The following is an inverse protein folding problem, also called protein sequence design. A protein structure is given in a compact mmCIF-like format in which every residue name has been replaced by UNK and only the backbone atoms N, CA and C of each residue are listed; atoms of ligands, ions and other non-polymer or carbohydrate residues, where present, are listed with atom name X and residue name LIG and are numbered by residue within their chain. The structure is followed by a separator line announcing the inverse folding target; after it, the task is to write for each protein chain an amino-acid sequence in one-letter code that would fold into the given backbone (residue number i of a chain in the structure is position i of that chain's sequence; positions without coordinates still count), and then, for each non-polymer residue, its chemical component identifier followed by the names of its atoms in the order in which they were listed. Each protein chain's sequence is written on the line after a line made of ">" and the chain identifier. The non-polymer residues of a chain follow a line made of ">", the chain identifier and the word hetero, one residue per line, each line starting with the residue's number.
data_IF_508467763328
#
_entry.id   IF_508467763328
#
_cell.length_a   1.000
_cell.length_b   1.000
_cell.length_c   1.000
_cell.angle_alpha   90.00
_cell.angle_beta   90.00
_cell.angle_gamma   90.00
#
_symmetry.space_group_name_H-M   'P 1'
#
loop_
_entity.id
_entity.type
_entity.pdbx_description
1 polymer ?
#
# COMPACT_ATOMS: atom_id res chain seq x y z
N UNK A 1 28.08 51.01 13.25
CA UNK A 1 26.70 50.87 12.56
C UNK A 1 26.94 49.17 11.85
N UNK A 2 26.00 48.40 12.47
CA UNK A 2 26.03 46.78 11.97
C UNK A 2 25.99 46.68 10.11
N UNK A 3 26.22 45.83 9.76
CA UNK A 3 25.93 44.17 9.87
C UNK A 3 26.43 43.13 9.58
N UNK A 4 26.72 42.33 10.27
CA UNK A 4 27.63 40.66 10.08
C UNK A 4 26.38 40.28 8.94
N UNK A 5 26.76 39.30 7.95
CA UNK A 5 25.59 38.72 7.09
C UNK A 5 26.09 37.15 7.78
N UNK A 6 24.38 36.58 8.08
CA UNK A 6 24.65 35.71 9.27
C UNK A 6 24.61 34.41 7.77
N UNK A 7 25.17 33.85 7.57
CA UNK A 7 25.19 32.31 6.43
C UNK A 7 24.33 31.71 7.30
N UNK A 8 23.65 31.43 7.54
CA UNK A 8 22.95 30.08 7.23
C UNK A 8 22.84 28.46 6.95
N UNK A 9 24.13 27.95 7.04
CA UNK A 9 23.93 26.75 6.08
C UNK A 9 22.99 26.02 6.62
N UNK A 10 21.86 25.83 5.61
CA UNK A 10 20.77 25.07 5.53
C UNK A 10 21.40 23.48 5.54
N UNK A 11 20.89 22.83 6.91
CA UNK A 11 20.88 21.36 6.81
C UNK A 11 19.86 20.91 6.17
N UNK A 12 20.26 20.10 4.89
CA UNK A 12 19.56 19.25 4.23
C UNK A 12 18.58 18.35 5.39
N UNK A 13 17.29 18.72 5.31
CA UNK A 13 16.19 17.52 6.14
C UNK A 13 16.03 16.89 4.75
N UNK A 14 16.90 15.35 5.23
CA UNK A 14 16.22 14.01 4.97
C UNK A 14 15.02 13.81 5.54
N UNK A 15 14.18 14.29 5.21
CA UNK A 15 12.70 13.87 5.22
C UNK A 15 12.86 12.27 4.40
N UNK A 16 13.22 11.12 5.16
CA UNK A 16 12.85 9.67 4.56
C UNK A 16 11.65 9.31 5.33
N UNK A 17 10.39 10.22 5.03
CA UNK A 17 9.18 9.66 5.06
C UNK A 17 7.94 8.43 4.59
N UNK A 18 9.82 7.57 3.44
CA UNK A 18 8.91 6.73 2.31
C UNK A 18 8.95 5.59 3.05
N UNK A 19 8.46 5.49 4.61
CA UNK A 19 8.48 3.83 5.04
C UNK A 19 7.54 3.83 5.62
N UNK A 20 6.91 5.25 6.06
CA UNK A 20 4.95 4.91 7.55
C UNK A 20 4.24 5.32 6.63
N UNK A 21 3.82 5.61 5.52
CA UNK A 21 2.56 5.71 5.07
C UNK A 21 1.93 4.65 4.88
N UNK A 22 2.17 3.13 5.00
CA UNK A 22 2.02 1.90 4.57
C UNK A 22 1.64 1.77 3.17
N UNK A 23 2.56 2.27 2.26
CA UNK A 23 2.72 2.12 0.71
C UNK A 23 3.27 0.55 0.69
N UNK A 24 2.93 -0.11 -0.36
CA UNK A 24 3.19 -1.25 -0.66
C UNK A 24 3.77 -1.24 -1.83
N UNK A 25 5.54 -1.97 -1.52
CA UNK A 25 6.78 -2.07 -2.48
C UNK A 25 6.52 -3.13 -3.70
N UNK A 26 6.66 -2.34 -4.67
CA UNK A 26 7.06 -3.69 -5.81
C UNK A 26 8.42 -4.63 -5.72
N UNK A 27 8.49 -5.81 -5.74
CA UNK A 27 9.17 -6.68 -5.33
C UNK A 27 10.02 -7.03 -6.67
N UNK A 28 10.91 -8.23 -6.71
CA UNK A 28 11.58 -8.60 -7.86
C UNK A 28 11.11 -10.15 -7.69
N UNK A 29 11.17 -10.73 -9.51
CA UNK A 29 10.53 -12.11 -9.64
C UNK A 29 9.42 -12.22 -9.35
N UNK A 30 8.05 -11.63 -9.08
CA UNK A 30 6.86 -11.82 -8.69
C UNK A 30 6.69 -12.96 -9.18
N UNK A 31 6.38 -12.72 -10.87
CA UNK A 31 6.01 -14.08 -11.68
C UNK A 31 6.30 -15.37 -11.17
N UNK A 32 7.49 -15.68 -10.89
CA UNK A 32 7.69 -17.00 -9.98
C UNK A 32 7.51 -17.48 -9.38
N UNK A 33 7.18 -16.12 -8.02
CA UNK A 33 6.70 -16.56 -6.76
C UNK A 33 5.77 -17.21 -7.09
N UNK A 34 4.58 -15.84 -7.70
CA UNK A 34 2.92 -16.60 -7.94
C UNK A 34 3.22 -17.48 -8.59
N UNK A 35 3.89 -18.24 -9.60
CA UNK A 35 3.91 -19.69 -9.97
C UNK A 35 4.06 -20.49 -9.21
N UNK A 36 4.91 -20.33 -8.02
CA UNK A 36 5.28 -21.60 -7.17
C UNK A 36 4.53 -21.53 -6.26
N UNK A 37 2.99 -20.26 -5.85
CA UNK A 37 2.43 -20.47 -5.33
C UNK A 37 0.99 -21.16 -5.29
N UNK A 38 1.17 -21.02 -7.04
CA UNK A 38 0.03 -21.68 -7.40
C UNK A 38 0.02 -23.16 -7.55
N UNK A 39 1.33 -23.99 -7.36
CA UNK A 39 1.85 -25.19 -7.65
C UNK A 39 1.88 -25.28 -6.04
N UNK A 40 1.84 -24.68 -5.16
CA UNK A 40 1.50 -24.97 -3.59
C UNK A 40 -0.28 -24.97 -3.30
N UNK A 41 -0.72 -25.10 -4.20
CA UNK A 41 -2.19 -25.11 -4.30
C UNK A 41 -2.84 -23.51 -3.51
N UNK A 42 -2.90 -22.75 -3.29
CA UNK A 42 -3.20 -21.22 -3.27
C UNK A 42 -3.74 -20.83 -4.59
N UNK A 43 -4.96 -20.28 -4.11
CA UNK A 43 -5.97 -19.84 -5.02
C UNK A 43 -6.05 -18.31 -5.22
N UNK A 44 -5.61 -17.45 -4.51
CA UNK A 44 -5.13 -16.02 -4.26
C UNK A 44 -4.27 -15.80 -4.24
N UNK A 45 -3.62 -14.67 -4.70
CA UNK A 45 -2.45 -13.70 -4.23
C UNK A 45 -2.88 -12.32 -4.42
N UNK A 46 -2.57 -11.20 -3.42
CA UNK A 46 -2.55 -10.23 -2.98
C UNK A 46 -1.21 -9.68 -3.42
N UNK A 47 -0.84 -8.04 -4.02
CA UNK A 47 0.01 -8.09 -5.07
C UNK A 47 -0.11 -6.62 -5.09
N UNK A 48 1.01 -5.94 -5.24
CA UNK A 48 1.30 -4.51 -5.31
C UNK A 48 1.35 -4.03 -6.83
N UNK A 49 0.50 -3.11 -6.89
CA UNK A 49 -0.20 -2.06 -8.11
C UNK A 49 1.21 -1.91 -9.52
N UNK A 50 0.89 -2.07 -9.98
CA UNK A 50 1.65 -1.55 -11.15
C UNK A 50 2.28 -2.54 -12.22
N UNK A 51 2.12 -4.06 -11.68
CA UNK A 51 2.74 -4.99 -13.08
C UNK A 51 1.40 -5.88 -13.41
N UNK A 52 1.73 -6.26 -14.47
CA UNK A 52 1.04 -6.69 -15.85
C UNK A 52 1.57 -8.02 -15.58
N UNK A 53 0.69 -9.55 -15.35
CA UNK A 53 1.18 -10.44 -15.29
C UNK A 53 0.22 -11.37 -16.20
N UNK A 54 0.98 -12.41 -16.70
CA UNK A 54 0.40 -13.14 -17.54
C UNK A 54 -0.59 -14.36 -16.78
N UNK A 55 -2.15 -15.02 -17.61
CA UNK A 55 -2.20 -15.54 -16.78
C UNK A 55 -1.71 -17.04 -16.06
N UNK A 56 -1.79 -16.69 -14.59
CA UNK A 56 -1.17 -17.59 -13.96
C UNK A 56 -1.80 -18.60 -12.77
N UNK A 57 -3.28 -18.75 -13.37
CA UNK A 57 -4.08 -19.79 -12.63
C UNK A 57 -4.55 -19.39 -11.28
N UNK A 58 -4.31 -18.86 -10.89
CA UNK A 58 -4.37 -17.81 -9.43
C UNK A 58 -5.44 -16.47 -9.84
N UNK A 59 -6.20 -15.92 -8.44
CA UNK A 59 -6.71 -14.77 -8.94
C UNK A 59 -6.02 -13.89 -8.10
N UNK A 60 -5.48 -12.53 -8.71
CA UNK A 60 -4.73 -11.38 -8.31
C UNK A 60 -5.42 -10.13 -8.06
N UNK A 61 -5.18 -9.83 -6.83
CA UNK A 61 -5.64 -8.68 -6.22
C UNK A 61 -4.24 -7.75 -6.09
N UNK A 62 -4.66 -6.33 -6.57
CA UNK A 62 -3.68 -5.34 -6.69
C UNK A 62 -3.91 -4.12 -5.78
N UNK A 63 -2.95 -4.02 -4.54
CA UNK A 63 -3.33 -2.34 -3.99
C UNK A 63 -2.08 -2.15 -4.01
N UNK A 64 -1.95 -1.02 -3.62
CA UNK A 64 -1.21 0.24 -3.49
C UNK A 64 -0.86 0.73 -1.99
N UNK A 65 -1.63 0.60 -0.70
CA UNK A 65 -1.49 0.32 0.75
C UNK A 65 -2.11 -0.84 0.96
N UNK A 66 -1.32 -0.97 2.34
CA UNK A 66 -1.05 -2.08 3.57
C UNK A 66 -3.05 -2.12 4.07
N UNK A 67 -3.60 -1.15 3.73
CA UNK A 67 -4.99 -1.18 4.51
C UNK A 67 -5.98 -1.72 3.47
N UNK A 68 -5.42 -1.83 2.43
CA UNK A 68 -6.46 -2.06 0.98
C UNK A 68 -6.01 -3.81 0.98
N UNK A 69 -4.54 -4.32 1.32
CA UNK A 69 -4.56 -5.88 1.52
C UNK A 69 -5.18 -6.21 2.48
N UNK A 70 -5.27 -5.82 3.81
CA UNK A 70 -5.68 -6.13 4.70
C UNK A 70 -7.51 -6.47 4.93
N UNK A 71 -8.48 -5.56 3.95
CA UNK A 71 -9.08 -5.85 4.09
C UNK A 71 -10.10 -6.14 2.32
N UNK A 72 -8.90 -7.53 2.04
CA UNK A 72 -9.40 -7.71 0.71
C UNK A 72 -8.66 -9.42 0.96
N UNK A 73 -7.99 -9.45 2.39
CA UNK A 73 -7.31 -10.29 3.03
C UNK A 73 -8.69 -11.12 3.92
N UNK A 74 -9.41 -10.25 4.50
CA UNK A 74 -10.33 -10.49 5.82
C UNK A 74 -11.71 -10.85 5.44
N UNK A 75 -12.25 -12.47 5.23
CA UNK A 75 -13.42 -12.83 4.98
C UNK A 75 -14.77 -11.90 5.85
N UNK A 76 -15.24 -11.25 4.86
CA UNK A 76 -16.53 -9.64 5.07
C UNK A 76 -16.24 -8.51 4.45
N UNK A 77 -15.09 -8.53 4.45
CA UNK A 77 -14.73 -6.79 4.38
C UNK A 77 -14.55 -5.93 5.86
N UNK A 78 -14.21 -4.75 5.54
CA UNK A 78 -14.41 -4.18 6.63
C UNK A 78 -16.15 -3.63 6.24
N UNK A 79 -16.53 -4.34 7.07
CA UNK A 79 -18.14 -3.96 7.38
C UNK A 79 -17.99 -2.45 7.32
N UNK A 80 -18.18 -1.33 6.89
CA UNK A 80 -17.99 0.24 7.47
C UNK A 80 -20.25 -0.10 8.00
N UNK A 81 -20.43 -0.04 8.61
CA UNK A 81 -21.75 0.45 9.08
C UNK A 81 -21.36 1.38 9.97
N UNK A 82 -21.46 2.47 8.38
CA UNK A 82 -21.63 3.80 9.31
C UNK A 82 -22.92 3.99 8.96
N UNK A 83 -23.70 4.54 10.26
CA UNK A 83 -24.35 5.14 10.07
C UNK A 83 -25.24 6.29 9.42
N UNK A 84 -25.44 6.27 7.86
CA UNK A 84 -25.59 7.52 7.26
C UNK A 84 -26.82 8.31 8.16
N UNK A 85 -27.44 8.60 9.28
CA UNK A 85 -28.35 9.25 9.94
C UNK A 85 -28.19 9.56 11.29
N UNK A 86 -26.74 10.24 11.24
CA UNK A 86 -27.13 11.36 12.72
C UNK A 86 -27.27 12.97 11.58
N UNK A 87 -27.89 13.18 10.77
CA UNK A 87 -28.45 15.06 10.94
C UNK A 87 -29.53 15.62 10.83
N UNK A 88 -30.74 14.53 11.23
CA UNK A 88 -31.97 15.11 11.32
C UNK A 88 -32.47 15.04 13.02
N UNK A 89 -31.44 14.80 13.51
CA UNK A 89 -32.01 15.27 15.34
C UNK A 89 -30.95 16.86 15.65
N UNK A 90 -31.13 18.40 15.52
CA UNK A 90 -31.08 19.36 15.92
C UNK A 90 -31.97 20.49 15.18
#
# INVERSE_FOLDING_TARGET
>A
TINAHNQTHSFPQRRSSDSLGGQVRLVSQMELRLKEAAKLGFKRAIIPKGQTLSDLGIEIIQVSRVLDAIIAALPGGLRQDFPEDIEDQM
#
